data_IF_755133306716
#
_entry.id   IF_755133306716
#
_cell.length_a   1.000
_cell.length_b   1.000
_cell.length_c   1.000
_cell.angle_alpha   90.00
_cell.angle_beta   90.00
_cell.angle_gamma   90.00
#
_symmetry.space_group_name_H-M   'P 1'
#
loop_
_entity.id
_entity.type
_entity.pdbx_description
1 polymer ?
#
# COMPACT_ATOMS: atom_id res chain seq x y z
N UNK A 1 17.91 0.78 12.55
CA UNK A 1 17.27 2.00 12.05
C UNK A 1 17.84 1.86 10.23
N UNK A 2 17.29 3.31 9.96
CA UNK A 2 17.76 3.01 8.48
C UNK A 2 16.28 2.88 7.43
N UNK A 3 17.43 2.37 6.43
CA UNK A 3 16.34 2.39 5.44
C UNK A 3 15.30 0.99 5.42
N UNK A 4 15.73 -0.17 6.16
CA UNK A 4 15.01 -1.57 6.46
C UNK A 4 13.83 -0.74 7.51
N UNK A 5 13.48 0.09 8.53
CA UNK A 5 12.82 0.64 9.33
C UNK A 5 11.66 1.12 8.71
N UNK A 6 12.45 2.56 7.77
CA UNK A 6 11.29 2.98 6.89
C UNK A 6 10.47 1.99 6.31
N UNK A 7 10.86 0.95 5.39
CA UNK A 7 10.79 0.03 4.80
C UNK A 7 9.48 -0.85 5.19
N UNK A 8 9.60 -0.76 6.62
CA UNK A 8 8.67 -1.62 7.63
C UNK A 8 7.70 -0.51 7.86
N UNK A 9 7.87 0.47 7.71
CA UNK A 9 6.45 1.44 7.98
C UNK A 9 6.21 1.27 7.12
N UNK A 10 6.63 1.56 5.66
CA UNK A 10 5.56 1.77 4.32
C UNK A 10 4.82 0.38 4.47
N UNK A 11 5.19 -0.57 4.41
CA UNK A 11 4.02 -2.17 4.60
C UNK A 11 3.32 -2.28 5.48
N UNK A 12 2.99 -1.60 6.58
CA UNK A 12 2.53 -1.38 7.92
C UNK A 12 1.37 -0.49 6.96
N UNK A 13 1.96 0.82 6.89
CA UNK A 13 0.73 1.74 6.11
C UNK A 13 0.17 1.07 5.10
N UNK A 14 0.71 0.36 4.17
CA UNK A 14 0.43 -0.11 2.78
C UNK A 14 -1.42 -1.19 3.12
N UNK A 15 -0.46 -2.06 4.80
CA UNK A 15 -1.64 -2.74 5.19
C UNK A 15 -2.79 -2.18 5.53
N UNK A 16 -2.50 -1.24 6.14
CA UNK A 16 -3.75 -0.24 7.01
C UNK A 16 -4.89 0.23 5.51
N UNK A 17 -3.78 0.34 4.68
CA UNK A 17 -4.76 1.26 3.57
C UNK A 17 -5.46 0.38 2.40
N UNK A 18 -4.76 -0.79 2.53
CA UNK A 18 -6.17 -2.05 1.84
C UNK A 18 -7.31 -2.28 2.65
N UNK A 19 -7.72 -1.82 3.72
CA UNK A 19 -8.76 -1.75 4.38
C UNK A 19 -9.42 -0.38 5.20
N UNK A 20 -9.28 0.41 4.01
CA UNK A 20 -9.51 1.41 4.47
C UNK A 20 -11.01 1.90 3.54
N UNK A 21 -11.81 2.16 3.81
CA UNK A 21 -12.93 2.23 2.72
C UNK A 21 -12.79 3.32 1.88
N UNK A 22 -12.53 3.56 0.70
CA UNK A 22 -12.64 4.61 0.18
C UNK A 22 -13.39 5.06 -1.08
N UNK A 23 -13.41 6.17 -2.23
CA UNK A 23 -14.11 6.47 -3.51
C UNK A 23 -13.69 5.70 -4.79
N UNK A 24 -12.74 4.78 -4.31
CA UNK A 24 -12.95 3.75 -5.69
C UNK A 24 -13.56 2.87 -5.95
N UNK A 25 -13.80 2.19 -4.44
CA UNK A 25 -15.26 1.31 -4.47
C UNK A 25 -15.19 0.66 -3.66
N UNK A 26 -15.89 -0.76 -3.54
CA UNK A 26 -15.71 -1.53 -2.01
C UNK A 26 -14.35 -2.45 -1.93
N UNK A 27 -14.04 -2.68 -0.87
CA UNK A 27 -12.88 -3.54 -0.22
C UNK A 27 -13.63 -4.65 -0.85
N UNK A 28 -14.82 -5.73 -0.92
CA UNK A 28 -14.96 -7.09 -0.70
C UNK A 28 -14.90 -6.93 -2.03
N UNK A 29 -14.91 -6.57 -3.31
CA UNK A 29 -14.41 -7.18 -4.56
C UNK A 29 -13.17 -6.44 -5.55
N UNK A 30 -12.38 -6.23 -4.37
CA UNK A 30 -10.71 -5.60 -4.73
C UNK A 30 -11.10 -4.17 -5.74
N UNK A 31 -12.22 -3.35 -5.69
CA UNK A 31 -11.74 -2.06 -5.96
C UNK A 31 -11.84 -1.24 -5.77
N UNK A 32 -11.66 -1.47 -4.17
CA UNK A 32 -11.03 -0.13 -3.29
C UNK A 32 -9.65 -0.22 -3.52
N UNK A 33 -8.78 -1.57 -3.77
CA UNK A 33 -7.74 -1.37 -3.80
C UNK A 33 -6.85 -1.05 -4.86
N UNK A 34 -8.00 -0.46 -5.91
CA UNK A 34 -7.31 1.06 -7.08
C UNK A 34 -7.39 2.45 -6.13
N UNK A 35 -7.92 2.92 -5.62
CA UNK A 35 -7.40 4.53 -4.76
C UNK A 35 -5.75 4.58 -4.70
N UNK A 36 -5.70 5.75 -5.76
CA UNK A 36 -4.46 6.43 -5.63
C UNK A 36 -3.97 7.14 -4.39
N UNK A 37 -4.76 7.57 -3.84
CA UNK A 37 -4.89 8.93 -2.86
C UNK A 37 -5.32 8.92 -1.88
N UNK A 38 -4.64 8.91 -0.59
CA UNK A 38 -5.10 8.80 0.52
C UNK A 38 -4.39 9.85 1.77
N UNK A 39 -5.05 10.65 2.66
CA UNK A 39 -4.16 11.51 3.44
C UNK A 39 -3.17 11.04 4.25
N UNK A 40 -2.70 12.02 4.75
CA UNK A 40 -1.24 11.87 5.47
C UNK A 40 -0.97 10.53 6.70
N UNK A 41 -3.26 10.96 6.98
CA UNK A 41 -2.84 9.91 8.47
C UNK A 41 -3.61 8.72 8.02
N UNK A 42 -3.36 7.98 7.11
CA UNK A 42 -3.93 7.08 6.72
C UNK A 42 -5.56 7.01 6.00
N UNK A 43 -6.67 8.31 6.32
CA UNK A 43 -7.67 7.70 6.23
C UNK A 43 -8.03 8.39 4.84
N UNK A 44 -9.21 8.36 4.23
CA UNK A 44 -9.63 8.45 2.41
C UNK A 44 -9.88 9.85 2.10
N UNK A 45 -9.15 9.53 0.82
CA UNK A 45 -8.93 11.16 0.95
C UNK A 45 -10.61 11.26 -0.49
N UNK A 46 -11.56 12.43 -0.14
CA UNK A 46 -12.35 12.16 -0.94
C UNK A 46 -12.75 13.20 -1.72
N UNK A 47 -11.66 13.63 -1.74
CA UNK A 47 -11.72 14.93 -2.81
C UNK A 47 -11.59 14.27 -4.70
N UNK A 48 -11.55 15.40 -5.30
CA UNK A 48 -11.39 14.91 -7.03
C UNK A 48 -10.14 14.51 -6.99
N UNK A 49 -10.19 13.48 -7.84
CA UNK A 49 -8.83 12.50 -8.29
C UNK A 49 -8.74 11.78 -9.53
N UNK A 50 -8.20 11.65 -10.19
CA UNK A 50 -8.34 10.31 -11.20
C UNK A 50 -8.34 8.86 -10.34
N UNK A 51 -9.64 7.95 -10.40
CA UNK A 51 -9.57 6.93 -9.71
C UNK A 51 -10.48 6.17 -10.70
N UNK A 52 -10.47 4.81 -10.56
CA UNK A 52 -9.56 3.98 -9.88
C UNK A 52 -8.17 4.17 -10.43
N UNK A 53 -6.75 3.34 -9.75
CA UNK A 53 -6.12 3.64 -10.80
C UNK A 53 -5.14 1.94 -10.94
N UNK A 54 -4.61 0.92 -11.98
CA UNK A 54 -4.59 -0.20 -11.77
C UNK A 54 -3.64 -0.19 -11.00
N UNK A 55 -2.10 0.40 -11.52
CA UNK A 55 -0.62 0.31 -10.87
C UNK A 55 -0.66 0.11 -9.64
N UNK A 56 -1.02 1.27 -9.08
CA UNK A 56 -0.86 0.47 -7.39
C UNK A 56 -0.88 -0.37 -6.71
N UNK A 57 -1.77 -1.08 -6.91
CA UNK A 57 -1.52 -2.32 -6.45
C UNK A 57 -0.73 -3.33 -6.71
N UNK A 58 -0.23 -3.43 -8.56
CA UNK A 58 0.68 -4.28 -9.11
C UNK A 58 1.94 -3.61 -8.81
N UNK A 59 2.30 -2.20 -8.32
CA UNK A 59 3.51 -1.46 -7.87
C UNK A 59 3.57 -2.26 -6.20
N UNK A 60 2.58 -1.72 -5.01
CA UNK A 60 2.94 -2.37 -4.00
C UNK A 60 3.21 -3.59 -3.75
N UNK A 61 2.45 -4.80 -5.04
CA UNK A 61 2.67 -6.24 -4.97
C UNK A 61 4.69 -6.51 -5.32
N UNK A 62 4.62 -5.77 -6.17
CA UNK A 62 6.66 -5.74 -6.65
C UNK A 62 7.05 -5.54 -5.45
N UNK A 63 7.18 -4.46 -5.21
CA UNK A 63 7.76 -3.94 -3.37
C UNK A 63 7.93 -4.94 -2.71
N UNK A 64 6.57 -5.77 -1.75
CA UNK A 64 6.50 -6.60 -0.96
C UNK A 64 7.33 -7.64 -1.46
N UNK A 65 7.11 -7.99 -2.42
CA UNK A 65 7.67 -9.51 -2.99
C UNK A 65 9.12 -9.30 -3.28
N UNK A 66 9.86 -7.86 -3.40
CA UNK A 66 11.18 -7.91 -3.44
C UNK A 66 12.05 -7.66 -1.96
N UNK A 67 10.93 -6.90 -1.24
CA UNK A 67 11.26 -6.89 0.11
C UNK A 67 11.63 -8.44 1.00
N UNK A 68 10.24 -9.26 0.68
CA UNK A 68 10.41 -10.29 1.19
C UNK A 68 11.13 -11.60 0.87
N UNK A 69 11.85 -11.22 -0.68
CA UNK A 69 13.06 -11.78 -0.99
C UNK A 69 14.31 -11.14 -0.54
N UNK A 70 14.17 -10.17 -0.37
CA UNK A 70 15.37 -9.55 0.94
C UNK A 70 15.80 -10.17 2.00
N UNK A 71 14.87 -10.60 2.46
CA UNK A 71 14.95 -10.93 4.06
C UNK A 71 14.96 -12.44 4.05
N UNK A 72 14.34 -13.07 3.31
CA UNK A 72 14.70 -14.47 2.84
C UNK A 72 16.72 -14.78 2.55
N UNK A 73 16.95 -14.11 1.73
CA UNK A 73 18.36 -14.09 1.43
C UNK A 73 19.83 -13.56 2.33
N UNK A 74 19.05 -12.40 2.90
CA UNK A 74 19.88 -11.16 3.80
C UNK A 74 19.13 -11.00 5.02
N UNK A 75 18.90 -12.53 5.91
CA UNK A 75 18.11 -12.08 6.87
C UNK A 75 18.87 -11.47 8.46
N UNK A 76 18.37 -10.85 9.17
CA UNK A 76 18.81 -9.91 10.38
C UNK A 76 19.49 -10.56 11.28
N UNK A 77 20.42 -10.04 11.39
CA UNK A 77 21.00 -10.93 12.65
C UNK A 77 20.55 -10.71 13.92
#
# INVERSE_FOLDING_TARGET
LGLQTVIEEYINAQAALQTVSNPSGDLSNGAGLGEPKFNVDLSAFTGSWGRPQRDGPALRAIALIEFGNWLIVCPLP
#
